data_IF_823126704092
#
_entry.id   IF_823126704092
#
_cell.length_a   1.000
_cell.length_b   1.000
_cell.length_c   1.000
_cell.angle_alpha   90.00
_cell.angle_beta   90.00
_cell.angle_gamma   90.00
#
_symmetry.space_group_name_H-M   'P 1'
#
loop_
_entity.id
_entity.type
_entity.pdbx_description
1 polymer ?
#
# COMPACT_ATOMS: atom_id res chain seq x y z
N UNK A 1 -19.36 48.72 -45.47
CA UNK A 1 -19.16 47.47 -44.80
C UNK A 1 -17.79 47.42 -43.94
N UNK A 2 -18.17 47.57 -42.65
CA UNK A 2 -17.40 47.58 -41.36
C UNK A 2 -16.54 46.16 -41.43
N UNK A 3 -15.07 46.77 -41.48
CA UNK A 3 -14.16 45.47 -41.57
C UNK A 3 -14.00 45.02 -40.02
N UNK A 4 -13.96 44.08 -39.20
CA UNK A 4 -14.00 43.58 -38.35
C UNK A 4 -12.53 43.10 -38.33
N UNK A 5 -11.29 44.16 -37.88
CA UNK A 5 -10.10 43.69 -37.83
C UNK A 5 -9.99 42.68 -36.23
N UNK A 6 -9.56 41.41 -36.78
CA UNK A 6 -9.56 40.63 -35.49
C UNK A 6 -8.16 40.78 -35.13
N UNK A 7 -8.45 41.53 -33.80
CA UNK A 7 -7.05 42.11 -32.45
C UNK A 7 -6.72 40.26 -32.37
N UNK A 8 -5.22 39.92 -33.23
CA UNK A 8 -4.38 39.33 -32.64
C UNK A 8 -4.06 39.33 -31.45
N UNK A 9 -3.55 38.20 -30.73
CA UNK A 9 -2.71 38.18 -29.44
C UNK A 9 -1.05 38.88 -29.41
N UNK A 10 -1.42 39.79 -28.88
CA UNK A 10 0.07 40.65 -28.90
C UNK A 10 1.28 39.35 -28.01
N UNK A 11 2.42 39.56 -28.36
CA UNK A 11 3.91 38.46 -28.18
C UNK A 11 3.97 39.11 -26.79
N UNK A 12 3.68 40.22 -26.66
CA UNK A 12 4.04 40.50 -25.25
C UNK A 12 3.04 39.99 -23.83
N UNK A 13 1.89 40.01 -24.13
CA UNK A 13 1.00 39.28 -23.79
C UNK A 13 0.84 37.80 -23.32
N UNK A 14 1.61 36.98 -24.23
CA UNK A 14 1.80 35.75 -24.27
C UNK A 14 3.33 35.45 -23.57
N UNK A 15 4.25 36.33 -23.19
CA UNK A 15 5.10 36.42 -22.77
C UNK A 15 4.91 36.47 -20.81
N UNK A 16 4.39 37.53 -20.62
CA UNK A 16 3.65 37.49 -19.43
C UNK A 16 2.77 36.84 -18.79
N UNK A 17 1.84 35.61 -19.44
CA UNK A 17 1.19 34.83 -18.86
C UNK A 17 2.29 33.49 -19.00
N UNK A 18 2.87 33.42 -19.90
CA UNK A 18 3.89 32.26 -19.52
C UNK A 18 4.90 31.95 -18.29
N UNK A 19 5.47 34.11 -17.89
CA UNK A 19 6.08 34.32 -16.74
C UNK A 19 4.89 33.72 -15.55
N UNK A 20 3.89 34.30 -15.47
CA UNK A 20 2.87 34.34 -14.49
C UNK A 20 2.93 32.55 -13.73
N UNK A 21 2.62 31.81 -15.20
CA UNK A 21 2.29 30.31 -14.96
C UNK A 21 3.88 29.92 -14.83
N UNK A 22 4.90 29.80 -14.98
CA UNK A 22 6.27 29.31 -14.26
C UNK A 22 6.62 29.74 -12.77
N UNK A 23 6.08 31.16 -12.25
CA UNK A 23 6.45 31.18 -10.73
C UNK A 23 4.90 29.99 -9.91
N UNK A 24 3.94 30.57 -10.72
CA UNK A 24 2.95 29.41 -10.00
C UNK A 24 3.37 27.95 -10.02
N UNK A 25 3.80 27.25 -11.11
CA UNK A 25 4.36 26.36 -11.41
C UNK A 25 5.48 25.67 -10.45
N UNK A 26 6.11 27.05 -9.66
CA UNK A 26 7.63 26.56 -9.46
C UNK A 26 6.73 26.76 -7.61
N UNK A 27 5.95 26.99 -7.50
CA UNK A 27 5.23 27.15 -5.83
C UNK A 27 4.65 26.09 -5.98
N UNK A 28 4.26 25.76 -6.52
CA UNK A 28 3.17 24.53 -6.98
C UNK A 28 3.66 23.15 -6.80
N UNK A 29 4.57 22.82 -7.92
CA UNK A 29 5.57 21.71 -7.93
C UNK A 29 5.70 21.30 -5.94
N UNK A 30 6.50 22.44 -5.28
CA UNK A 30 6.95 21.87 -4.03
C UNK A 30 6.25 21.07 -3.40
N UNK A 31 4.73 22.42 -3.21
CA UNK A 31 3.62 21.82 -2.18
C UNK A 31 2.90 20.67 -2.51
N UNK A 32 2.94 20.29 -3.96
CA UNK A 32 1.96 19.30 -4.92
C UNK A 32 2.58 17.80 -4.15
N UNK A 33 4.11 17.97 -4.62
CA UNK A 33 4.90 16.97 -4.03
C UNK A 33 5.18 16.08 -2.56
N UNK A 34 5.26 17.28 -1.94
CA UNK A 34 4.68 17.02 -0.35
C UNK A 34 3.25 16.28 -0.32
N UNK A 35 2.58 16.95 -0.01
CA UNK A 35 0.95 16.48 -0.47
C UNK A 35 1.12 15.36 -1.07
N UNK A 36 1.64 14.79 -1.93
CA UNK A 36 1.48 13.18 -3.06
C UNK A 36 2.03 11.87 -1.63
N UNK A 37 3.67 13.10 -1.15
CA UNK A 37 4.28 11.82 -0.37
C UNK A 37 3.37 11.68 1.22
N UNK A 38 3.19 12.64 2.02
CA UNK A 38 1.93 12.12 2.75
C UNK A 38 1.02 11.29 2.04
N UNK A 39 0.09 11.51 1.62
CA UNK A 39 -0.73 10.91 1.30
C UNK A 39 -0.56 9.16 1.01
N UNK A 40 0.61 8.86 0.70
CA UNK A 40 1.14 7.45 0.19
C UNK A 40 1.62 6.58 1.49
N UNK A 41 2.34 7.94 2.14
CA UNK A 41 2.32 7.34 4.01
C UNK A 41 1.50 6.76 4.64
N UNK A 42 0.07 8.06 4.47
CA UNK A 42 -1.36 7.67 5.27
C UNK A 42 -1.85 6.21 4.36
N UNK A 43 -1.80 5.80 3.40
CA UNK A 43 -2.61 5.19 2.64
C UNK A 43 -1.73 4.20 3.33
N UNK A 44 -0.44 3.58 3.15
CA UNK A 44 0.44 2.95 3.74
C UNK A 44 0.21 1.98 4.96
N UNK A 45 0.01 3.02 6.08
CA UNK A 45 -1.06 2.81 7.11
C UNK A 45 -2.57 2.36 7.05
N UNK A 46 -3.34 2.81 6.34
CA UNK A 46 -4.37 2.63 6.67
C UNK A 46 -4.44 1.18 5.49
N UNK A 47 -3.34 0.80 4.91
CA UNK A 47 -3.32 -0.44 4.47
C UNK A 47 -2.85 -1.72 4.84
N UNK A 48 -2.70 -1.18 5.99
CA UNK A 48 -1.65 -2.01 7.22
C UNK A 48 -2.58 -2.14 8.34
N UNK A 49 -4.08 -1.10 8.75
CA UNK A 49 -4.79 -1.14 9.28
C UNK A 49 -5.85 -2.70 9.11
N UNK A 50 -5.66 -2.19 7.65
CA UNK A 50 -7.08 -2.63 6.89
C UNK A 50 -6.95 -4.91 6.66
N UNK A 51 -5.45 -4.64 6.34
CA UNK A 51 -5.19 -6.16 6.46
C UNK A 51 -4.83 -6.79 8.21
N UNK A 52 -4.90 -5.94 8.67
CA UNK A 52 -4.53 -6.45 10.12
C UNK A 52 -6.40 -7.13 10.42
N UNK A 53 -7.08 -5.97 10.42
CA UNK A 53 -8.63 -6.41 10.76
C UNK A 53 -9.08 -7.35 9.97
N UNK A 54 -8.61 -8.23 8.37
CA UNK A 54 -8.82 -8.51 7.34
C UNK A 54 -8.57 -10.39 8.19
N UNK A 55 -6.73 -10.10 8.49
CA UNK A 55 -6.92 -11.47 9.57
C UNK A 55 -7.40 -11.53 10.59
N UNK A 56 -7.74 -10.97 11.24
CA UNK A 56 -8.46 -11.33 12.43
C UNK A 56 -9.77 -11.69 12.16
N UNK A 57 -10.78 -11.08 11.17
CA UNK A 57 -12.08 -12.03 10.09
C UNK A 57 -11.71 -13.29 9.42
N UNK A 58 -10.23 -13.28 9.17
CA UNK A 58 -10.20 -14.96 8.70
C UNK A 58 -9.41 -15.66 9.87
N UNK A 59 -9.13 -15.29 10.70
CA UNK A 59 -8.90 -15.92 12.41
C UNK A 59 -10.53 -16.57 12.64
N UNK A 60 -11.77 -15.42 12.57
CA UNK A 60 -12.95 -15.86 13.09
C UNK A 60 -13.52 -16.68 12.30
N UNK A 61 -13.17 -16.65 10.83
CA UNK A 61 -13.60 -17.41 10.16
C UNK A 61 -13.42 -19.09 9.79
N UNK A 62 -11.98 -19.21 9.95
CA UNK A 62 -11.24 -20.54 10.77
C UNK A 62 -11.98 -21.08 11.62
N UNK A 63 -11.86 -20.10 12.81
CA UNK A 63 -12.72 -20.56 14.13
C UNK A 63 -13.74 -21.45 13.94
N UNK A 64 -14.96 -20.81 13.44
CA UNK A 64 -16.05 -20.89 13.18
C UNK A 64 -16.95 -21.81 12.41
N UNK A 65 -15.64 -22.42 11.35
CA UNK A 65 -16.09 -23.59 10.14
C UNK A 65 -17.43 -23.09 9.13
N UNK A 66 -17.78 -21.77 9.29
CA UNK A 66 -18.48 -21.15 8.29
C UNK A 66 -17.83 -21.76 6.97
N UNK A 67 -17.05 -21.50 6.98
CA UNK A 67 -16.15 -21.64 5.33
C UNK A 67 -15.54 -22.81 5.24
N UNK A 68 -16.36 -23.76 4.81
CA UNK A 68 -15.02 -25.38 4.50
C UNK A 68 -13.76 -24.82 3.88
N UNK A 69 -13.74 -23.50 3.29
CA UNK A 69 -12.36 -23.67 2.32
C UNK A 69 -11.84 -22.67 2.94
N UNK A 70 -11.68 -22.26 4.69
CA UNK A 70 -10.89 -21.37 5.35
C UNK A 70 -10.99 -22.09 7.11
N UNK A 71 -9.76 -23.14 7.30
CA UNK A 71 -10.03 -23.67 8.60
C UNK A 71 -9.00 -24.09 9.24
N UNK A 72 -7.65 -23.02 8.84
CA UNK A 72 -6.55 -22.93 9.20
C UNK A 72 -5.75 -21.61 8.22
N UNK A 73 -4.60 -21.55 8.79
CA UNK A 73 -3.55 -20.54 8.04
C UNK A 73 -2.88 -20.65 6.63
N UNK A 74 -2.60 -22.03 6.45
CA UNK A 74 -2.70 -22.43 4.95
C UNK A 74 -4.09 -21.94 4.08
N UNK A 75 -5.39 -21.97 4.51
CA UNK A 75 -5.74 -21.83 3.36
C UNK A 75 -7.34 -20.21 3.72
N UNK A 76 -6.50 -20.13 5.05
CA UNK A 76 -7.46 -18.50 5.22
C UNK A 76 -6.21 -17.44 4.88
N UNK A 77 -4.99 -17.52 4.78
CA UNK A 77 -4.00 -16.54 4.80
C UNK A 77 -2.95 -16.55 4.18
N UNK A 78 -2.41 -17.74 4.02
CA UNK A 78 -1.01 -18.22 3.59
C UNK A 78 -0.80 -19.27 3.04
N UNK A 79 -1.02 -20.29 1.80
CA UNK A 79 -0.54 -22.00 1.72
C UNK A 79 1.14 -21.65 1.41
N UNK A 80 1.97 -20.89 1.52
CA UNK A 80 3.16 -20.94 1.46
C UNK A 80 3.48 -20.27 0.04
N UNK A 81 2.21 -20.46 -1.13
CA UNK A 81 3.03 -19.92 -2.05
C UNK A 81 1.91 -18.88 -3.11
N UNK A 82 0.89 -18.85 -1.87
CA UNK A 82 -0.44 -17.99 -2.44
C UNK A 82 -0.90 -17.64 -1.33
N UNK A 83 -1.67 -16.24 -1.10
CA UNK A 83 -2.69 -15.97 -0.29
C UNK A 83 -3.76 -16.10 -0.27
N UNK A 84 -4.31 -17.15 0.95
CA UNK A 84 -5.48 -17.46 1.01
C UNK A 84 -6.95 -16.17 0.48
N UNK A 85 -8.23 -16.85 0.59
CA UNK A 85 -8.99 -16.24 -0.18
C UNK A 85 -9.77 -15.16 0.40
N UNK A 86 -9.57 -15.50 2.15
CA UNK A 86 -10.04 -14.56 3.14
C UNK A 86 -9.67 -13.18 3.06
N UNK A 87 -8.60 -12.71 2.42
CA UNK A 87 -7.38 -11.98 3.56
C UNK A 87 -7.58 -10.95 1.91
N UNK A 88 -8.13 -11.70 0.74
CA UNK A 88 -8.31 -10.63 -0.71
C UNK A 88 -7.43 -9.88 -0.88
N UNK A 89 -6.08 -10.53 -1.54
CA UNK A 89 -5.10 -9.57 -1.50
C UNK A 89 -4.30 -9.59 -3.23
N UNK A 90 -5.12 -10.43 -4.10
CA UNK A 90 -4.85 -10.75 -5.68
C UNK A 90 -4.83 -9.14 -6.32
N UNK A 91 -4.93 -8.12 -5.96
CA UNK A 91 -5.13 -7.33 -6.29
C UNK A 91 -4.57 -5.98 -6.18
N UNK A 92 -4.00 -5.99 -4.88
CA UNK A 92 -3.49 -5.32 -3.94
C UNK A 92 -2.19 -4.61 -4.41
N UNK A 93 -2.61 -3.16 -4.31
CA UNK A 93 -1.33 -2.35 -4.87
C UNK A 93 -0.21 -1.66 -4.03
N UNK A 94 0.78 -1.39 -4.84
CA UNK A 94 1.69 -0.58 -3.73
C UNK A 94 1.42 1.05 -3.91
N UNK A 95 1.04 1.57 -2.88
CA UNK A 95 1.18 2.90 -3.33
C UNK A 95 2.12 4.28 -3.67
N UNK A 96 3.10 3.39 -3.29
CA UNK A 96 4.45 4.05 -3.99
C UNK A 96 4.86 3.70 -5.07
N UNK A 97 4.81 2.33 -5.93
CA UNK A 97 4.91 1.93 -6.84
C UNK A 97 3.75 0.66 -7.59
N UNK A 98 2.63 1.15 -8.33
CA UNK A 98 1.60 1.04 -8.39
C UNK A 98 2.15 -0.47 -9.94
N UNK A 99 3.20 -0.72 -9.65
CA UNK A 99 3.91 -1.67 -10.90
C UNK A 99 3.54 -3.36 -9.84
N UNK A 100 3.89 -2.97 -8.33
CA UNK A 100 3.68 -4.21 -7.75
C UNK A 100 2.68 -4.11 -7.25
N UNK A 101 1.99 -5.06 -7.67
CA UNK A 101 0.40 -5.71 -7.47
C UNK A 101 0.62 -7.29 -6.49
N UNK A 102 -0.56 -7.49 -5.93
CA UNK A 102 -1.13 -8.52 -5.42
C UNK A 102 0.13 -8.84 -4.49
N UNK A 103 0.09 -10.50 -3.83
CA UNK A 103 0.68 -10.72 -2.64
C UNK A 103 1.75 -11.92 -3.39
N UNK A 104 3.25 -12.15 -2.33
CA UNK A 104 3.68 -13.64 -2.69
C UNK A 104 4.51 -13.46 -1.18
N UNK A 105 5.44 -14.77 -1.59
CA UNK A 105 6.46 -14.55 -0.80
C UNK A 105 7.45 -13.97 -0.34
N UNK A 106 8.21 -13.62 -1.66
CA UNK A 106 9.12 -12.57 -2.29
C UNK A 106 8.66 -11.49 -3.08
N UNK A 107 7.54 -10.86 -4.14
CA UNK A 107 7.24 -10.67 -5.11
C UNK A 107 5.78 -10.05 -4.10
N UNK A 108 5.09 -8.72 -5.07
CA UNK A 108 3.89 -8.35 -5.20
C UNK A 108 4.08 -7.37 -4.02
N UNK A 109 3.13 -6.54 -3.67
CA UNK A 109 2.85 -5.21 -2.99
C UNK A 109 2.74 -6.36 -1.36
N UNK A 110 2.05 -7.07 -1.19
CA UNK A 110 2.46 -7.97 0.15
C UNK A 110 3.21 -8.44 0.04
N UNK A 111 3.95 -9.36 0.97
CA UNK A 111 5.02 -9.89 1.59
C UNK A 111 5.08 -10.52 2.49
N UNK A 112 4.85 -12.35 2.27
CA UNK A 112 4.59 -12.89 3.37
C UNK A 112 6.07 -13.75 3.87
N UNK A 113 6.33 -13.66 4.79
CA UNK A 113 8.08 -13.90 5.08
C UNK A 113 7.66 -14.00 6.95
N UNK A 114 9.27 -14.94 7.02
CA UNK A 114 9.72 -15.85 8.10
C UNK A 114 10.12 -14.73 9.50
N UNK A 115 10.99 -13.73 8.39
CA UNK A 115 11.30 -12.15 9.49
C UNK A 115 10.95 -11.42 8.58
N UNK A 116 10.95 -9.81 9.03
CA UNK A 116 10.75 -8.71 8.63
C UNK A 116 12.29 -7.95 7.71
N UNK A 117 12.08 -7.80 6.98
CA UNK A 117 13.69 -7.01 5.70
C UNK A 117 13.58 -5.23 6.43
N UNK A 118 14.61 -5.29 6.97
CA UNK A 118 14.44 -3.39 6.90
C UNK A 118 13.99 -2.87 5.72
N UNK A 119 13.40 -2.00 6.38
CA UNK A 119 12.52 -0.46 5.45
C UNK A 119 13.81 0.07 4.87
N UNK A 120 13.55 0.50 3.64
CA UNK A 120 14.61 1.38 2.85
C UNK A 120 13.59 2.19 1.59
N UNK A 121 14.09 3.16 0.96
CA UNK A 121 13.49 3.98 0.19
C UNK A 121 13.24 2.83 -1.08
N UNK A 122 13.78 1.60 -1.47
CA UNK A 122 13.38 0.39 -1.81
C UNK A 122 12.19 -0.22 -1.70
N UNK A 123 11.77 -0.42 -0.26
CA UNK A 123 10.32 -0.80 0.29
C UNK A 123 9.33 0.07 0.30
N UNK A 124 9.53 1.35 0.24
CA UNK A 124 8.51 2.05 0.77
C UNK A 124 6.68 1.27 -0.28
N UNK A 125 6.19 1.45 0.74
CA UNK A 125 4.11 1.37 0.17
C UNK A 125 4.49 -0.34 0.45
N UNK A 126 5.31 -1.21 0.57
CA UNK A 126 5.17 -2.51 0.31
C UNK A 126 4.84 -2.90 2.36
N UNK A 127 3.97 -4.25 2.12
CA UNK A 127 3.27 -4.11 3.21
C UNK A 127 4.08 -5.82 3.73
N UNK A 128 4.53 -5.96 4.76
CA UNK A 128 5.48 -7.38 5.33
C UNK A 128 4.31 -8.16 6.03
N UNK A 129 3.77 -9.26 5.88
CA UNK A 129 2.98 -10.13 6.84
C UNK A 129 4.06 -11.15 7.47
N UNK A 130 4.25 -11.01 8.54
CA UNK A 130 5.41 -11.97 9.25
C UNK A 130 4.63 -12.68 10.34
N UNK A 131 5.36 -14.06 10.39
CA UNK A 131 4.60 -15.05 11.47
C UNK A 131 6.03 -16.29 11.17
N UNK A 132 6.04 -16.93 12.44
CA UNK A 132 6.64 -18.18 12.85
C UNK A 132 6.32 -19.17 11.45
N UNK A 133 7.12 -19.87 11.14
CA UNK A 133 6.43 -21.09 10.30
C UNK A 133 7.51 -21.96 11.06
N UNK A 134 6.87 -23.47 10.81
CA UNK A 134 5.46 -23.95 10.41
C UNK A 134 4.16 -23.04 11.33
N UNK A 135 3.73 -22.71 10.76
CA UNK A 135 2.19 -22.21 11.31
C UNK A 135 1.81 -22.73 12.69
N UNK A 136 1.52 -22.35 13.64
CA UNK A 136 1.25 -22.55 15.19
C UNK A 136 -0.08 -21.62 15.62
N UNK A 137 -0.95 -22.88 16.21
CA UNK A 137 -1.81 -21.80 17.41
C UNK A 137 -1.21 -21.40 18.30
N UNK A 138 -1.87 -19.61 18.61
CA UNK A 138 -1.74 -18.86 19.17
C UNK A 138 -0.22 -18.23 18.75
N UNK A 139 0.28 -18.71 17.94
CA UNK A 139 1.34 -17.54 16.67
C UNK A 139 1.09 -15.68 16.69
N UNK A 140 2.33 -15.30 17.02
CA UNK A 140 2.32 -14.06 17.05
C UNK A 140 2.59 -13.82 14.95
N UNK A 141 1.45 -12.97 14.61
CA UNK A 141 1.37 -12.58 13.18
C UNK A 141 1.46 -10.76 13.14
N UNK A 142 2.72 -10.75 12.50
CA UNK A 142 2.75 -8.95 12.40
C UNK A 142 2.51 -8.58 11.07
N UNK A 143 1.68 -7.55 10.79
CA UNK A 143 1.65 -6.98 9.48
C UNK A 143 2.39 -5.46 9.63
N UNK A 144 3.28 -5.05 8.87
CA UNK A 144 4.25 -3.89 8.79
C UNK A 144 4.17 -3.60 7.28
N UNK A 145 4.15 -2.22 7.40
CA UNK A 145 4.24 -1.25 6.40
C UNK A 145 5.35 -0.31 6.25
N UNK A 146 6.42 -0.40 5.46
CA UNK A 146 7.29 0.40 5.09
C UNK A 146 6.69 1.84 4.81
N UNK A 147 6.02 3.05 5.50
CA UNK A 147 5.84 3.88 5.51
C UNK A 147 6.15 5.09 4.91
N UNK A 148 7.76 4.82 4.52
CA UNK A 148 8.18 6.06 3.79
C UNK A 148 8.45 7.14 4.29
N UNK A 149 7.99 7.63 5.93
CA UNK A 149 8.45 8.66 6.29
C UNK A 149 10.08 9.26 6.17
N UNK A 150 10.43 7.89 6.82
CA UNK A 150 11.97 8.26 6.75
C UNK A 150 12.53 6.44 5.77
N UNK A 151 13.84 6.52 5.84
CA UNK A 151 14.34 5.44 5.31
C UNK A 151 14.06 4.26 5.66
N UNK A 152 13.76 4.00 7.22
CA UNK A 152 13.80 2.98 8.32
C UNK A 152 12.51 2.74 8.50
N UNK A 153 11.48 4.05 8.62
CA UNK A 153 9.97 4.05 9.10
C UNK A 153 9.35 3.25 8.84
N UNK A 154 8.76 2.42 9.87
CA UNK A 154 7.23 1.19 9.55
C UNK A 154 6.52 1.07 10.87
N UNK A 155 5.38 1.05 10.12
CA UNK A 155 4.50 1.04 10.85
C UNK A 155 3.72 -0.71 11.29
N UNK A 156 3.68 -0.72 12.48
CA UNK A 156 3.42 -2.83 12.55
C UNK A 156 2.07 -2.30 13.41
N UNK A 157 1.55 -3.81 13.19
CA UNK A 157 0.44 -3.91 14.05
C UNK A 157 0.87 -5.34 14.42
N UNK A 158 0.49 -6.01 15.51
CA UNK A 158 0.19 -7.37 16.07
C UNK A 158 -0.83 -8.24 16.08
N UNK A 159 -1.02 -9.19 16.30
CA UNK A 159 -2.07 -9.61 15.88
C UNK A 159 -1.72 -10.82 16.51
N UNK A 160 -2.50 -12.16 17.26
CA UNK A 160 -2.13 -13.72 17.50
C UNK A 160 -3.44 -13.90 16.37
N UNK A 161 -2.60 -15.20 16.07
CA UNK A 161 -3.63 -16.27 14.92
C UNK A 161 -3.89 -17.69 16.17
N UNK A 162 -5.14 -17.84 16.24
CA UNK A 162 -5.55 -18.98 16.96
C UNK A 162 -6.71 -19.75 16.02
N UNK A 163 -6.44 -19.37 14.86
CA UNK A 163 -7.46 -20.08 13.85
C UNK A 163 -6.87 -21.44 12.97
N UNK A 164 -6.37 -22.14 14.02
CA UNK A 164 -5.92 -23.25 13.38
C UNK A 164 -4.67 -23.41 12.13
N UNK A 165 -4.03 -24.73 11.83
CA UNK A 165 -2.63 -24.70 10.98
C UNK A 165 -3.11 -24.67 9.68
#
# INVERSE_FOLDING_TARGET
>A
MQKNIQAGFSLIELLVVVAIIGILAAVGTVGYGNYVTQTKIKVTKSNVDAISAALGTAEGLAQSTIDPNCTGWANCVWSGTAAGSAIGLTSFKNAYNTLQTGAGATTGAVRFQTSLPSCSSATNGLIYITATQPASNGMTVSVTGCDGTTATSQYQLNSTWDGGV
#
